data_IF_414284299979
#
_entry.id   IF_414284299979
#
_cell.length_a   1.000
_cell.length_b   1.000
_cell.length_c   1.000
_cell.angle_alpha   90.00
_cell.angle_beta   90.00
_cell.angle_gamma   90.00
#
_symmetry.space_group_name_H-M   'P 1'
#
loop_
_entity.id
_entity.type
_entity.pdbx_description
1 polymer ?
#
# COMPACT_ATOMS: atom_id res chain seq x y z
N UNK A 1 -11.89 -4.99 -17.23
CA UNK A 1 -10.80 -3.90 -15.95
C UNK A 1 -10.46 -4.51 -14.54
N UNK A 2 -11.70 -4.31 -13.79
CA UNK A 2 -11.25 -4.59 -12.18
C UNK A 2 -10.99 -6.07 -12.18
N UNK A 3 -11.06 -6.95 -12.93
CA UNK A 3 -10.84 -8.38 -12.81
C UNK A 3 -9.16 -8.48 -13.32
N UNK A 4 -9.07 -8.06 -14.06
CA UNK A 4 -7.45 -8.09 -14.69
C UNK A 4 -6.37 -6.86 -13.48
N UNK A 5 -6.98 -6.00 -12.82
CA UNK A 5 -6.18 -5.57 -11.81
C UNK A 5 -6.13 -6.48 -10.77
N UNK A 6 -7.31 -7.14 -9.91
CA UNK A 6 -7.77 -8.00 -8.85
C UNK A 6 -6.55 -9.21 -9.33
N UNK A 7 -6.35 -9.81 -10.17
CA UNK A 7 -5.14 -10.81 -10.77
C UNK A 7 -3.96 -10.56 -10.38
N UNK A 8 -3.55 -9.27 -11.18
CA UNK A 8 -2.42 -9.09 -11.71
C UNK A 8 -1.95 -8.61 -9.82
N UNK A 9 -2.73 -7.64 -9.31
CA UNK A 9 -2.16 -7.58 -7.98
C UNK A 9 -1.91 -8.58 -7.35
N UNK A 10 -3.32 -10.02 -6.96
CA UNK A 10 -2.76 -11.02 -6.82
C UNK A 10 -1.28 -12.16 -6.98
N UNK A 11 -1.37 -11.88 -8.28
CA UNK A 11 0.01 -12.40 -8.79
C UNK A 11 1.21 -11.48 -8.21
N UNK A 12 1.45 -10.40 -8.06
CA UNK A 12 2.46 -9.62 -7.50
C UNK A 12 2.72 -9.94 -5.74
N UNK A 13 1.32 -9.73 -5.21
CA UNK A 13 1.40 -10.13 -3.57
C UNK A 13 2.15 -12.08 -3.58
N UNK A 14 1.48 -12.36 -4.69
CA UNK A 14 1.92 -14.61 -4.63
C UNK A 14 3.56 -14.19 -4.75
N UNK A 15 3.92 -13.86 -6.09
CA UNK A 15 5.39 -13.65 -6.35
C UNK A 15 6.08 -12.82 -4.97
N UNK A 16 5.86 -12.04 -4.31
CA UNK A 16 6.34 -11.44 -2.97
C UNK A 16 6.28 -12.58 -2.19
N UNK A 17 5.51 -13.01 -2.00
CA UNK A 17 5.09 -13.84 -0.68
C UNK A 17 6.37 -15.18 -0.71
N UNK A 18 6.27 -15.59 -2.16
CA UNK A 18 7.47 -16.65 -2.20
C UNK A 18 8.47 -16.42 -2.74
N UNK A 19 9.22 -14.77 -2.30
CA UNK A 19 10.32 -14.20 -2.48
C UNK A 19 11.17 -14.55 -3.99
N UNK A 20 9.74 -14.76 -4.56
CA UNK A 20 10.18 -14.13 -6.33
C UNK A 20 10.54 -13.00 -6.94
N UNK A 21 11.46 -12.40 -6.97
CA UNK A 21 12.06 -11.20 -7.86
C UNK A 21 11.76 -10.65 -9.12
N UNK A 22 11.67 -9.65 -9.74
CA UNK A 22 11.70 -9.87 -11.42
C UNK A 22 13.10 -9.96 -11.80
N UNK A 23 14.36 -9.57 -11.36
CA UNK A 23 15.85 -10.52 -11.60
C UNK A 23 15.46 -11.78 -11.99
N UNK A 24 15.04 -12.66 -10.67
CA UNK A 24 14.44 -14.57 -10.72
C UNK A 24 14.09 -14.75 -12.29
N UNK A 25 13.32 -13.66 -12.86
CA UNK A 25 12.37 -13.89 -14.18
C UNK A 25 13.28 -13.59 -15.48
N UNK A 26 13.85 -12.58 -15.20
CA UNK A 26 15.10 -12.31 -16.30
C UNK A 26 15.90 -13.16 -16.39
N UNK A 27 16.73 -14.14 -15.33
CA UNK A 27 17.82 -14.91 -15.53
C UNK A 27 16.92 -16.61 -15.56
N UNK A 28 15.60 -16.47 -15.79
CA UNK A 28 15.10 -17.98 -16.02
C UNK A 28 16.00 -18.31 -17.14
N UNK A 29 16.60 -17.70 -18.32
CA UNK A 29 16.85 -18.53 -20.02
C UNK A 29 18.44 -19.26 -19.24
N UNK A 30 19.06 -18.45 -18.02
CA UNK A 30 20.24 -18.99 -17.50
C UNK A 30 20.17 -20.36 -16.89
N UNK A 31 19.08 -20.10 -16.29
CA UNK A 31 18.53 -21.58 -15.33
C UNK A 31 18.34 -22.93 -16.55
N UNK A 32 17.61 -22.64 -17.70
CA UNK A 32 17.36 -23.74 -18.38
C UNK A 32 18.88 -23.92 -19.59
N UNK A 33 19.58 -23.13 -19.86
CA UNK A 33 20.88 -23.57 -20.38
C UNK A 33 21.72 -24.22 -19.04
N UNK A 34 22.26 -23.52 -18.11
CA UNK A 34 22.72 -24.81 -17.28
C UNK A 34 21.94 -25.88 -16.97
N UNK A 35 20.83 -26.27 -16.93
CA UNK A 35 20.38 -27.64 -16.74
C UNK A 35 20.40 -28.30 -18.13
N UNK A 36 20.16 -27.96 -19.50
CA UNK A 36 20.46 -28.73 -20.46
C UNK A 36 22.32 -28.98 -19.92
N UNK A 37 23.03 -28.47 -19.93
CA UNK A 37 24.34 -28.63 -19.65
C UNK A 37 24.46 -29.96 -18.33
N UNK A 38 23.88 -29.59 -17.19
CA UNK A 38 23.57 -30.50 -16.68
C UNK A 38 23.03 -32.15 -17.29
N UNK A 39 22.02 -31.92 -17.90
CA UNK A 39 21.32 -32.99 -18.58
C UNK A 39 22.13 -33.45 -19.40
N UNK A 40 22.96 -32.86 -20.36
CA UNK A 40 24.06 -33.33 -21.22
C UNK A 40 25.26 -34.09 -20.79
N UNK A 41 26.02 -33.47 -19.81
CA UNK A 41 27.48 -33.67 -19.31
C UNK A 41 27.24 -34.90 -17.90
N UNK A 42 25.86 -35.03 -16.61
CA UNK A 42 25.56 -35.41 -15.82
C UNK A 42 25.04 -36.10 -15.53
N UNK A 43 24.00 -36.37 -16.79
CA UNK A 43 22.46 -36.89 -17.15
C UNK A 43 21.36 -36.54 -16.03
N UNK A 44 21.40 -35.20 -15.57
CA UNK A 44 20.44 -35.31 -14.61
C UNK A 44 19.02 -34.59 -14.89
N UNK A 45 18.06 -35.46 -14.24
CA UNK A 45 16.69 -34.55 -14.79
C UNK A 45 16.46 -33.50 -13.76
N UNK A 46 15.73 -32.85 -14.03
CA UNK A 46 15.18 -31.22 -13.90
C UNK A 46 14.89 -31.83 -12.12
N UNK A 47 14.87 -32.98 -12.01
CA UNK A 47 14.27 -32.64 -10.01
C UNK A 47 16.03 -32.61 -9.20
N UNK A 48 16.75 -33.42 -9.91
CA UNK A 48 17.83 -33.53 -8.99
C UNK A 48 18.74 -32.47 -9.70
N UNK A 49 18.77 -31.63 -10.21
CA UNK A 49 19.31 -30.36 -10.98
C UNK A 49 18.81 -28.89 -9.79
N UNK A 50 17.47 -29.45 -9.57
CA UNK A 50 16.97 -28.53 -8.56
C UNK A 50 16.95 -28.88 -7.29
N UNK A 51 17.74 -30.14 -7.23
CA UNK A 51 17.90 -30.09 -5.35
C UNK A 51 19.38 -30.34 -5.33
N UNK A 52 20.43 -30.26 -6.59
CA UNK A 52 21.56 -29.58 -6.29
C UNK A 52 22.07 -28.16 -6.64
N UNK A 53 20.95 -27.74 -6.99
CA UNK A 53 21.75 -26.12 -6.96
C UNK A 53 20.27 -25.31 -5.71
N UNK A 54 19.25 -25.74 -5.61
CA UNK A 54 18.16 -24.94 -4.42
C UNK A 54 18.12 -26.03 -3.92
N UNK A 55 18.28 -27.29 -3.25
CA UNK A 55 17.80 -28.67 -2.00
C UNK A 55 19.16 -28.89 -1.22
N UNK A 56 18.61 -30.28 -1.44
CA UNK A 56 19.01 -30.76 0.22
C UNK A 56 20.84 -31.36 -0.71
N UNK A 57 21.69 -31.27 -2.11
CA UNK A 57 22.24 -31.90 -2.41
C UNK A 57 23.10 -30.48 -2.80
N UNK A 58 23.00 -29.29 -2.60
CA UNK A 58 23.76 -28.30 -2.80
C UNK A 58 24.89 -27.96 -2.45
N UNK A 59 25.26 -28.12 -0.79
CA UNK A 59 26.63 -28.28 -0.49
C UNK A 59 27.92 -29.29 -1.18
N UNK A 60 27.08 -30.55 -1.15
CA UNK A 60 27.42 -31.30 -1.86
C UNK A 60 28.29 -31.00 -3.46
N UNK A 61 27.13 -30.36 -4.08
CA UNK A 61 27.52 -30.36 -5.25
C UNK A 61 28.20 -28.70 -5.54
N UNK A 62 28.54 -27.92 -5.08
CA UNK A 62 29.07 -26.63 -4.68
C UNK A 62 30.53 -27.20 -4.53
N UNK A 63 30.84 -27.83 -3.29
CA UNK A 63 32.02 -28.88 -3.06
C UNK A 63 32.64 -29.41 -3.95
N UNK A 64 32.15 -29.96 -5.05
CA UNK A 64 32.72 -31.21 -6.18
C UNK A 64 33.03 -30.20 -7.34
N UNK A 65 32.08 -29.31 -7.72
CA UNK A 65 31.89 -28.63 -8.85
C UNK A 65 32.27 -27.15 -8.27
N UNK A 66 33.35 -26.59 -7.95
CA UNK A 66 34.01 -25.59 -7.86
C UNK A 66 34.28 -24.33 -9.15
N UNK A 67 34.61 -24.91 -9.94
CA UNK A 67 34.41 -24.66 -11.45
C UNK A 67 33.26 -23.72 -11.84
N UNK A 68 32.60 -24.06 -11.39
CA UNK A 68 30.90 -24.06 -12.27
C UNK A 68 30.26 -22.02 -11.11
N UNK A 69 31.45 -22.43 -10.29
CA UNK A 69 30.75 -21.07 -9.26
C UNK A 69 30.34 -20.16 -9.80
N UNK A 70 30.89 -19.44 -11.12
CA UNK A 70 30.40 -18.34 -11.70
C UNK A 70 29.20 -18.06 -12.36
N UNK A 71 29.27 -19.12 -13.02
CA UNK A 71 27.87 -19.79 -13.56
C UNK A 71 26.63 -19.64 -12.27
N UNK A 72 26.71 -20.05 -11.38
CA UNK A 72 25.75 -20.38 -10.20
C UNK A 72 25.52 -19.39 -9.82
N UNK A 73 25.90 -18.16 -9.38
CA UNK A 73 26.29 -16.41 -9.24
C UNK A 73 25.21 -15.99 -10.40
N UNK A 74 24.49 -16.75 -11.49
CA UNK A 74 23.76 -16.17 -12.08
C UNK A 74 22.57 -16.18 -12.61
N UNK A 75 22.42 -18.02 -11.85
CA UNK A 75 20.89 -18.36 -11.52
C UNK A 75 20.03 -17.48 -11.03
N UNK A 76 18.81 -17.67 -11.13
CA UNK A 76 17.72 -17.26 -10.27
C UNK A 76 17.92 -17.64 -8.91
N UNK A 77 17.03 -16.92 -8.12
CA UNK A 77 17.03 -17.71 -6.69
C UNK A 77 18.26 -17.22 -5.76
N UNK A 78 18.92 -16.53 -6.33
CA UNK A 78 20.25 -15.94 -5.14
C UNK A 78 20.16 -15.04 -4.02
N UNK A 79 19.56 -14.43 -4.46
CA UNK A 79 19.25 -13.23 -3.17
C UNK A 79 18.92 -13.91 -2.02
N UNK A 80 19.69 -13.44 -1.08
CA UNK A 80 19.30 -14.11 0.40
C UNK A 80 17.60 -14.00 0.74
N UNK A 81 16.77 -14.61 1.48
CA UNK A 81 15.72 -14.89 2.02
C UNK A 81 15.92 -13.29 2.67
N UNK A 82 15.19 -11.88 2.31
CA UNK A 82 15.36 -10.59 2.87
C UNK A 82 14.60 -10.85 4.32
N UNK A 83 15.43 -10.83 5.46
CA UNK A 83 14.47 -10.55 6.75
C UNK A 83 12.57 -10.14 6.66
N UNK A 84 11.96 -10.90 7.17
CA UNK A 84 10.73 -10.84 7.82
C UNK A 84 10.47 -9.54 7.08
N UNK A 85 10.09 -8.81 6.61
CA UNK A 85 9.61 -7.13 6.68
C UNK A 85 8.19 -7.23 6.82
N UNK A 86 7.53 -7.22 7.85
CA UNK A 86 6.58 -7.11 8.27
C UNK A 86 5.73 -5.86 7.57
N UNK A 87 4.92 -5.88 6.14
CA UNK A 87 4.54 -5.58 5.54
C UNK A 87 3.05 -5.46 6.65
N UNK A 88 2.99 -4.05 7.25
CA UNK A 88 1.78 -3.37 7.55
C UNK A 88 0.72 -2.81 7.25
N UNK A 89 0.02 -3.34 6.36
CA UNK A 89 -1.00 -2.30 6.31
C UNK A 89 -2.20 -1.68 6.90
N UNK A 90 -2.26 -0.55 6.80
CA UNK A 90 -3.01 0.03 8.17
C UNK A 90 -4.06 0.62 6.63
N UNK A 91 -5.27 0.04 7.20
CA UNK A 91 -6.27 0.54 5.95
C UNK A 91 -6.73 1.38 7.04
N UNK A 92 -6.41 2.67 6.73
CA UNK A 92 -7.46 3.74 8.17
C UNK A 92 -9.05 3.55 7.06
N UNK A 93 -9.81 3.10 7.67
CA UNK A 93 -11.30 3.52 7.32
C UNK A 93 -11.53 5.20 7.19
N UNK A 94 -12.22 5.26 5.96
CA UNK A 94 -12.70 6.42 5.51
C UNK A 94 -13.02 7.66 6.36
N UNK A 95 -12.52 8.58 6.35
CA UNK A 95 -13.14 9.53 7.40
C UNK A 95 -14.53 9.35 7.18
N UNK A 96 -15.24 8.87 8.06
CA UNK A 96 -16.81 9.38 8.16
C UNK A 96 -17.03 11.09 8.30
N UNK A 97 -16.69 11.66 7.35
CA UNK A 97 -17.38 12.80 7.26
C UNK A 97 -18.92 13.01 7.50
N UNK A 98 -19.65 12.81 8.41
CA UNK A 98 -20.83 12.82 9.10
C UNK A 98 -20.85 14.72 8.97
N UNK A 99 -21.16 15.01 7.63
CA UNK A 99 -21.75 16.24 7.73
C UNK A 99 -23.38 15.82 8.06
N UNK A 100 -23.38 16.67 9.70
CA UNK A 100 -24.31 17.12 9.98
C UNK A 100 -24.40 18.46 9.27
N UNK A 101 -25.78 18.68 8.41
CA UNK A 101 -26.25 19.52 8.15
C UNK A 101 -27.23 20.21 9.71
N UNK A 102 -26.77 21.38 10.11
CA UNK A 102 -27.42 21.53 11.10
C UNK A 102 -28.22 22.04 10.53
N UNK A 103 -29.67 21.43 10.68
CA UNK A 103 -30.65 21.80 10.02
C UNK A 103 -30.84 23.47 11.09
N UNK A 104 -31.26 24.72 10.40
CA UNK A 104 -31.68 25.62 11.02
C UNK A 104 -33.02 25.84 12.04
N UNK A 105 -33.01 25.69 13.20
CA UNK A 105 -34.32 25.56 13.79
C UNK A 105 -34.71 26.87 14.21
N UNK A 106 -35.81 27.16 13.25
CA UNK A 106 -36.95 27.90 12.82
C UNK A 106 -37.39 28.62 14.53
N UNK A 107 -36.48 29.55 15.11
CA UNK A 107 -37.49 29.81 16.50
C UNK A 107 -38.29 30.82 16.15
N UNK A 108 -39.75 30.63 16.31
CA UNK A 108 -40.49 31.73 16.11
C UNK A 108 -41.01 32.12 17.75
N UNK A 109 -39.90 33.38 17.79
CA UNK A 109 -39.76 34.17 18.99
C UNK A 109 -41.16 34.86 18.88
N UNK A 110 -42.07 34.32 20.24
CA UNK A 110 -43.17 35.17 20.30
C UNK A 110 -43.34 36.60 21.49
N UNK A 111 -41.74 36.97 21.29
CA UNK A 111 -41.10 38.19 22.05
C UNK A 111 -41.32 39.32 20.87
N UNK A 112 -41.59 40.24 21.47
CA UNK A 112 -41.55 41.71 20.82
C UNK A 112 -41.42 42.61 21.80
N UNK A 113 -40.38 43.46 21.72
CA UNK A 113 -40.18 44.94 22.77
C UNK A 113 -40.95 45.89 22.68
N UNK A 114 -41.70 46.03 23.23
CA UNK A 114 -42.78 47.15 23.04
C UNK A 114 -42.12 48.04 23.96
N UNK A 115 -41.60 48.86 23.41
CA UNK A 115 -40.61 50.62 23.88
C UNK A 115 -41.93 51.11 24.56
N UNK A 116 -41.68 51.18 25.81
CA UNK A 116 -43.08 51.66 27.28
C UNK A 116 -42.26 53.30 27.06
N UNK A 117 -42.41 53.76 26.17
CA UNK A 117 -41.83 55.59 26.61
C UNK A 117 -42.86 56.28 27.50
N UNK A 118 -42.92 56.80 28.30
CA UNK A 118 -43.56 57.48 29.71
C UNK A 118 -42.88 58.80 29.40
N UNK A 119 -43.31 59.95 28.71
CA UNK A 119 -42.23 61.09 29.23
C UNK A 119 -42.74 61.42 30.22
N UNK A 120 -42.12 61.49 31.24
CA UNK A 120 -41.91 61.63 32.36
C UNK A 120 -42.50 63.49 32.48
N UNK A 121 -41.60 64.08 32.04
CA UNK A 121 -42.10 65.38 31.73
C UNK A 121 -42.43 65.91 29.96
N UNK A 122 -43.02 66.66 29.92
CA UNK A 122 -44.27 67.07 28.82
C UNK A 122 -43.31 67.77 28.19
N UNK A 123 -43.57 68.09 27.13
CA UNK A 123 -42.89 69.15 26.19
C UNK A 123 -42.64 70.72 26.70
N UNK A 124 -42.26 70.57 27.75
CA UNK A 124 -41.74 71.65 28.05
C UNK A 124 -40.64 72.93 27.64
N UNK A 125 -41.16 73.75 28.28
CA UNK A 125 -40.29 75.24 27.53
C UNK A 125 -38.83 75.05 27.21
N UNK A 126 -37.86 74.28 27.89
CA UNK A 126 -36.73 73.83 27.59
C UNK A 126 -36.05 73.14 26.72
N UNK A 127 -36.97 72.69 25.68
CA UNK A 127 -36.15 71.65 24.52
C UNK A 127 -35.51 73.33 23.66
N UNK A 128 -34.04 72.54 23.44
CA UNK A 128 -33.55 73.63 22.70
C UNK A 128 -34.00 73.88 21.33
N UNK A 129 -33.84 75.15 20.85
CA UNK A 129 -34.37 75.43 19.68
C UNK A 129 -33.57 74.44 18.48
N UNK A 130 -35.14 73.43 17.74
CA UNK A 130 -34.99 73.36 16.53
C UNK A 130 -34.10 73.96 15.51
N UNK A 131 -33.07 74.54 15.18
CA UNK A 131 -32.47 75.25 14.46
C UNK A 131 -32.04 76.97 14.44
N UNK A 132 -30.92 76.93 14.77
CA UNK A 132 -30.15 77.93 13.77
C UNK A 132 -29.02 77.88 13.94
#
# INVERSE_FOLDING_TARGET
MKKIFTIGTALLIFLQSVNIHFNDLVEMDKLFEHYQFHSDEYGDNFIVFLSKHYGKLKASHSEKHQEEQQEHEQLPFQHQSQCSQLMAFVVEPEPIFQSSSEVPIDIVSNFHYQVSYSPIWGDGPFQPPRQA
#
